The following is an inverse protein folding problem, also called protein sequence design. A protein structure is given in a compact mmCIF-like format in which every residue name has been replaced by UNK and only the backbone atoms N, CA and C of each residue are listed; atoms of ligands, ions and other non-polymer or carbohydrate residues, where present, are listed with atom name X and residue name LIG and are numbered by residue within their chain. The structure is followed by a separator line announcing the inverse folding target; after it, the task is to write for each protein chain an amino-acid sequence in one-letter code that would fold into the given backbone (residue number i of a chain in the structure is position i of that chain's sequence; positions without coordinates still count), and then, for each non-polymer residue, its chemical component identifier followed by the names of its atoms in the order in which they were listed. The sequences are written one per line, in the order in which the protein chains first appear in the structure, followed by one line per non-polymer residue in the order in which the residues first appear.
data_IF_024728094781
#
_entry.id   IF_024728094781
#
_cell.length_a   1.000
_cell.length_b   1.000
_cell.length_c   1.000
_cell.angle_alpha   90.00
_cell.angle_beta   90.00
_cell.angle_gamma   90.00
#
_symmetry.space_group_name_H-M   'P 1'
#
loop_
_entity.id
_entity.type
_entity.pdbx_description
1 polymer ?
#
# COMPACT_ATOMS: atom_id res chain seq x y z
N UNK A 1 11.85 13.13 -9.52
CA UNK A 1 10.54 12.31 -9.80
C UNK A 1 9.40 12.85 -9.32
N UNK A 2 8.66 13.69 -10.20
CA UNK A 2 7.24 14.66 -9.81
C UNK A 2 6.34 13.58 -9.45
N UNK A 3 5.17 14.72 -9.11
CA UNK A 3 4.02 14.08 -9.17
C UNK A 3 3.55 13.71 -9.92
N UNK A 4 3.20 14.22 -11.34
CA UNK A 4 3.04 13.66 -12.45
C UNK A 4 3.53 13.14 -12.66
N UNK A 5 5.10 12.78 -13.05
CA UNK A 5 5.95 11.31 -13.53
C UNK A 5 5.57 10.20 -12.36
N UNK A 6 5.11 9.98 -11.66
CA UNK A 6 4.64 9.05 -10.73
C UNK A 6 3.51 8.28 -11.29
N UNK A 7 1.84 9.28 -11.25
CA UNK A 7 1.06 8.90 -11.41
C UNK A 7 1.10 8.55 -13.18
N UNK A 8 1.51 9.17 -13.84
CA UNK A 8 1.83 8.73 -15.31
C UNK A 8 2.58 7.20 -15.76
N UNK A 9 3.51 7.01 -14.62
CA UNK A 9 4.28 5.79 -14.58
C UNK A 9 3.40 4.75 -14.20
N UNK A 10 2.59 4.91 -13.17
CA UNK A 10 1.51 4.07 -12.21
C UNK A 10 0.29 3.46 -13.10
N UNK A 11 0.22 4.73 -14.15
CA UNK A 11 -1.21 4.43 -15.18
C UNK A 11 -0.52 3.55 -16.11
N UNK A 12 0.92 3.89 -16.39
CA UNK A 12 1.37 2.81 -17.81
C UNK A 12 1.17 0.86 -17.15
N UNK A 13 1.79 1.45 -15.51
CA UNK A 13 2.32 0.00 -15.22
C UNK A 13 0.83 -0.61 -15.22
N UNK A 14 -0.57 -0.07 -14.24
CA UNK A 14 -1.56 -0.95 -14.18
C UNK A 14 -2.06 -1.18 -15.36
N UNK A 15 -1.88 -0.51 -16.82
CA UNK A 15 -2.63 -0.49 -18.16
C UNK A 15 -2.06 -2.15 -18.45
N UNK A 16 -1.00 -1.96 -18.52
CA UNK A 16 0.40 -3.38 -18.73
C UNK A 16 -0.45 -4.59 -17.94
N UNK A 17 -1.02 -4.38 -16.51
CA UNK A 17 -1.30 -5.69 -15.62
C UNK A 17 -2.58 -5.92 -16.40
N UNK A 18 -3.28 -4.36 -16.89
CA UNK A 18 -4.68 -4.92 -17.37
C UNK A 18 -4.30 -5.74 -18.55
N UNK A 19 -4.03 -5.58 -19.46
CA UNK A 19 -3.81 -6.10 -20.68
C UNK A 19 -2.86 -7.07 -20.58
N UNK A 20 -2.30 -7.94 -19.59
CA UNK A 20 -1.83 -9.26 -19.18
C UNK A 20 -3.02 -10.16 -18.41
N UNK A 21 -3.61 -9.29 -17.90
CA UNK A 21 -5.06 -10.03 -17.22
C UNK A 21 -6.51 -9.54 -17.61
N UNK A 22 -6.81 -9.49 -18.81
CA UNK A 22 -8.24 -9.51 -19.58
C UNK A 22 -9.09 -9.93 -18.36
N UNK A 23 -9.96 -10.37 -18.18
CA UNK A 23 -10.26 -11.12 -16.81
C UNK A 23 -10.68 -10.32 -15.43
N UNK A 24 -9.43 -9.48 -15.14
CA UNK A 24 -9.56 -8.22 -14.24
C UNK A 24 -9.83 -7.56 -14.27
N UNK A 25 -11.11 -6.90 -13.28
CA UNK A 25 -11.35 -5.99 -13.72
C UNK A 25 -10.49 -4.53 -12.45
N UNK A 26 -9.34 -3.96 -13.00
CA UNK A 26 -8.38 -3.33 -12.08
C UNK A 26 -9.07 -2.07 -12.00
N UNK A 27 -10.56 -1.80 -12.46
CA UNK A 27 -10.74 -0.17 -12.57
C UNK A 27 -10.08 0.88 -12.59
N UNK A 28 -9.21 0.70 -14.13
CA UNK A 28 -8.46 1.55 -14.38
C UNK A 28 -8.55 2.94 -14.46
N UNK A 29 -9.98 3.20 -15.05
CA UNK A 29 -10.88 4.64 -14.56
C UNK A 29 -10.91 5.46 -13.29
N UNK A 30 -11.02 4.77 -11.92
CA UNK A 30 -10.88 4.77 -11.18
C UNK A 30 -9.89 6.18 -10.41
N UNK A 31 -8.75 5.12 -11.27
CA UNK A 31 -7.38 5.54 -10.48
C UNK A 31 -7.14 5.71 -9.12
N UNK A 32 -7.68 4.87 -8.85
CA UNK A 32 -7.27 4.12 -7.54
C UNK A 32 -6.13 4.17 -6.78
N UNK A 33 -5.10 4.52 -7.30
CA UNK A 33 -3.85 4.41 -6.97
C UNK A 33 -3.04 6.38 -6.85
N UNK A 34 -4.00 6.99 -7.72
CA UNK A 34 -3.99 8.74 -7.64
C UNK A 34 -3.84 9.28 -6.12
N UNK A 35 -4.90 9.10 -5.23
CA UNK A 35 -4.95 9.52 -4.01
C UNK A 35 -3.25 8.75 -2.98
N UNK A 36 -3.15 7.70 -3.35
CA UNK A 36 -1.98 6.91 -2.50
C UNK A 36 -0.45 8.23 -2.77
N UNK A 37 -0.33 8.32 -4.46
CA UNK A 37 0.95 8.67 -4.82
C UNK A 37 0.61 10.15 -4.02
N UNK A 38 -0.12 11.09 -4.35
CA UNK A 38 -0.67 12.45 -3.71
C UNK A 38 -0.26 12.35 -2.23
N UNK A 39 -1.15 11.80 -1.53
CA UNK A 39 -0.26 11.25 -0.29
C UNK A 39 1.13 11.69 0.15
N UNK A 40 1.91 10.31 -0.77
CA UNK A 40 3.20 10.01 -0.76
C UNK A 40 4.06 11.39 -0.85
N UNK A 41 3.40 11.93 -1.91
CA UNK A 41 3.99 13.58 -2.23
C UNK A 41 4.11 14.59 -1.07
N UNK A 42 2.75 14.38 -0.20
CA UNK A 42 2.27 15.46 0.44
C UNK A 42 3.13 15.36 1.55
N UNK A 43 3.31 14.36 1.77
CA UNK A 43 4.25 13.70 3.76
C UNK A 43 5.34 14.23 3.08
N UNK A 44 6.10 13.49 2.08
CA UNK A 44 7.44 14.43 1.52
C UNK A 44 7.70 15.71 1.35
N UNK A 45 6.64 16.60 1.02
CA UNK A 45 7.17 17.98 0.72
C UNK A 45 6.86 18.68 2.19
N UNK A 46 5.67 17.91 3.25
CA UNK A 46 5.51 18.65 4.66
C UNK A 46 6.30 18.31 5.85
N UNK A 47 6.66 16.98 5.76
CA UNK A 47 7.74 16.35 7.27
C UNK A 47 8.83 16.87 6.61
N UNK A 48 10.05 17.15 8.05
CA UNK A 48 11.22 17.44 7.90
C UNK A 48 12.12 15.81 7.72
N UNK A 49 13.26 15.89 7.36
CA UNK A 49 14.01 14.41 7.06
C UNK A 49 13.84 14.03 8.25
N UNK A 50 13.85 13.85 9.65
CA UNK A 50 13.98 13.16 10.30
C UNK A 50 12.84 12.59 10.85
N UNK A 51 11.73 13.05 10.62
CA UNK A 51 10.20 12.60 10.68
C UNK A 51 9.52 11.67 9.37
N UNK A 52 10.53 12.26 7.80
CA UNK A 52 10.33 11.41 7.10
C UNK A 52 10.23 10.49 7.31
N UNK A 53 12.00 10.14 7.73
CA UNK A 53 12.78 8.89 8.04
C UNK A 53 12.00 7.79 8.16
N UNK A 54 11.89 8.39 9.66
CA UNK A 54 10.77 7.35 11.02
C UNK A 54 9.55 7.57 10.23
N UNK A 55 8.94 8.41 9.53
CA UNK A 55 7.72 7.45 8.76
C UNK A 55 8.04 6.40 7.48
N UNK A 56 8.78 6.63 6.83
CA UNK A 56 9.27 5.73 6.24
C UNK A 56 9.81 3.97 6.71
N UNK A 57 10.00 4.62 7.73
CA UNK A 57 10.79 2.86 8.27
C UNK A 57 9.98 2.44 8.94
N UNK A 58 8.75 3.45 9.49
CA UNK A 58 7.27 2.37 10.32
C UNK A 58 6.41 1.98 9.00
N UNK A 59 6.66 2.68 7.90
CA UNK A 59 5.83 2.03 7.37
C UNK A 59 6.84 0.84 5.99
N UNK A 60 7.65 0.91 6.31
CA UNK A 60 8.48 -0.41 5.38
C UNK A 60 8.10 -1.60 6.63
N UNK A 61 8.10 -1.21 7.63
CA UNK A 61 8.12 -2.36 8.69
C UNK A 61 6.51 -2.41 8.49
N UNK A 62 5.43 -1.84 8.39
CA UNK A 62 3.95 -2.39 8.11
C UNK A 62 3.72 -3.39 6.65
N UNK A 63 4.96 -3.33 5.73
CA UNK A 63 4.89 -3.91 4.64
C UNK A 63 5.53 -5.05 4.65
N UNK A 64 6.75 -5.47 5.40
CA UNK A 64 7.32 -6.12 5.62
C UNK A 64 6.70 -7.23 6.60
N UNK A 65 5.64 -6.90 7.64
CA UNK A 65 5.12 -7.74 8.59
C UNK A 65 3.57 -8.08 7.67
N UNK A 66 4.08 -7.65 6.38
CA UNK A 66 2.40 -8.14 5.25
C UNK A 66 1.19 -7.76 5.87
N UNK A 67 1.16 -6.59 6.35
CA UNK A 67 -0.14 -6.11 7.49
C UNK A 67 -0.65 -7.74 8.62
N UNK A 68 0.35 -7.43 9.59
CA UNK A 68 -0.89 -9.05 10.40
C UNK A 68 -1.10 -7.99 11.34
N UNK A 69 -2.30 -8.20 11.87
CA UNK A 69 -2.90 -7.05 12.77
C UNK A 69 -1.86 -6.69 13.66
N UNK A 70 -1.24 -7.18 14.53
CA UNK A 70 -0.43 -6.53 15.56
C UNK A 70 0.56 -5.08 15.28
N UNK A 71 1.12 -5.80 13.86
CA UNK A 71 1.80 -4.93 13.21
C UNK A 71 1.00 -3.60 12.26
N UNK A 72 -0.21 -3.83 12.22
CA UNK A 72 -0.96 -2.60 11.81
C UNK A 72 -1.32 -1.83 13.03
N UNK A 73 -1.71 -2.14 14.27
CA UNK A 73 -1.99 -1.35 15.36
C UNK A 73 -0.79 -0.54 16.03
N UNK A 74 0.16 -1.66 15.83
CA UNK A 74 1.61 -1.02 16.11
C UNK A 74 2.28 0.24 15.14
N UNK A 75 1.77 0.29 14.07
CA UNK A 75 2.30 1.12 12.81
C UNK A 75 0.95 2.17 12.86
N UNK A 76 -0.45 1.92 13.28
CA UNK A 76 -0.95 3.23 13.40
C UNK A 76 -0.89 3.95 14.32
N UNK A 77 -0.13 3.49 15.74
CA UNK A 77 0.31 4.49 17.12
C UNK A 77 1.96 5.09 16.25
N UNK A 78 2.57 4.53 16.08
CA UNK A 78 3.86 4.66 15.44
C UNK A 78 3.46 6.17 14.34
N UNK A 79 2.85 6.02 13.32
CA UNK A 79 2.50 7.32 12.80
C UNK A 79 1.48 8.29 13.33
N UNK A 80 0.60 8.00 14.39
CA UNK A 80 0.00 8.96 14.96
C UNK A 80 1.40 9.49 15.49
N UNK A 81 1.90 9.41 16.56
CA UNK A 81 3.57 10.03 17.04
C UNK A 81 4.36 10.95 16.10
N UNK A 82 4.54 9.96 15.02
CA UNK A 82 5.00 10.55 13.88
C UNK A 82 4.68 11.59 13.08
N UNK A 83 3.25 11.43 13.30
CA UNK A 83 2.22 12.84 12.25
C UNK A 83 1.76 13.94 13.45
N UNK A 84 1.75 13.91 14.59
CA UNK A 84 1.38 14.10 15.97
C UNK A 84 1.23 16.00 15.57
N UNK A 85 2.16 16.82 14.47
CA UNK A 85 2.26 17.95 14.23
C UNK A 85 1.53 18.27 12.67
N UNK A 86 1.00 17.36 12.61
CA UNK A 86 -0.05 16.82 11.07
C UNK A 86 -0.83 16.49 10.75
N UNK A 87 -2.03 16.54 11.92
CA UNK A 87 -3.19 15.81 11.86
C UNK A 87 -4.17 15.28 10.59
N UNK A 88 -4.01 16.21 10.47
CA UNK A 88 -4.52 16.21 8.84
C UNK A 88 -3.95 15.04 7.21
N UNK A 89 -2.42 15.17 7.59
CA UNK A 89 -1.57 13.32 7.17
C UNK A 89 -2.18 12.80 7.77
N UNK A 90 -2.22 12.66 8.69
CA UNK A 90 -2.68 11.34 9.70
C UNK A 90 -4.31 11.04 9.46
N UNK A 91 -5.36 11.78 9.37
CA UNK A 91 -6.26 11.43 9.12
C UNK A 91 -6.28 10.59 7.39
N UNK A 92 -5.67 11.44 7.17
CA UNK A 92 -5.58 10.83 5.47
C UNK A 92 -4.49 9.43 5.17
N UNK A 93 -3.72 9.08 6.43
CA UNK A 93 -3.33 7.66 6.23
C UNK A 93 -4.23 6.89 7.13
N UNK A 94 -4.70 7.37 8.02
CA UNK A 94 -5.92 6.68 8.89
C UNK A 94 -7.09 6.00 8.06
N UNK A 95 -7.31 6.78 6.76
CA UNK A 95 -8.25 6.35 5.72
C UNK A 95 -7.69 5.35 4.64
N UNK A 96 -6.69 5.88 4.18
CA UNK A 96 -6.30 4.88 3.04
C UNK A 96 -5.95 3.93 3.73
N UNK A 97 -5.13 3.23 4.95
CA UNK A 97 -4.53 2.18 5.44
C UNK A 97 -5.09 1.44 6.79
N UNK A 98 -5.72 2.32 7.55
CA UNK A 98 -6.20 1.44 8.93
C UNK A 98 -7.59 1.12 8.72
N UNK A 99 -8.30 1.86 8.23
CA UNK A 99 -9.75 1.94 8.13
C UNK A 99 -9.79 0.66 6.92
N UNK A 100 -9.08 0.10 6.56
CA UNK A 100 -9.17 -0.89 5.10
C UNK A 100 -8.57 -2.33 5.92
N UNK A 101 -8.27 -2.13 7.01
CA UNK A 101 -8.02 -3.73 8.14
C UNK A 101 -8.30 -4.81 7.76
N UNK A 102 -9.68 -4.87 7.61
CA UNK A 102 -10.50 -6.06 7.78
C UNK A 102 -9.99 -6.70 5.58
N UNK A 103 -9.56 -5.76 4.54
CA UNK A 103 -9.47 -6.27 3.57
C UNK A 103 -7.82 -6.49 3.57
N UNK A 104 -7.00 -6.17 4.18
CA UNK A 104 -5.81 -5.72 4.13
C UNK A 104 -5.50 -7.18 5.37
N UNK A 105 -6.55 -7.54 6.20
CA UNK A 105 -6.25 -8.59 6.86
C UNK A 105 -6.36 -10.06 6.16
N UNK A 106 -7.62 -10.02 5.04
CA UNK A 106 -7.50 -11.15 4.13
C UNK A 106 -6.55 -10.92 3.00
N UNK A 107 -5.64 -9.75 2.66
CA UNK A 107 -4.55 -9.86 2.10
C UNK A 107 -3.36 -10.69 3.09
N UNK A 108 -3.07 -10.65 4.19
CA UNK A 108 -2.55 -11.10 5.12
C UNK A 108 -2.33 -12.54 5.27
N UNK A 109 -3.94 -13.29 5.70
CA UNK A 109 -4.24 -14.70 5.32
C UNK A 109 -3.83 -15.01 4.04
N UNK A 110 -3.88 -14.49 2.96
CA UNK A 110 -3.92 -15.15 1.75
C UNK A 110 -2.67 -15.09 1.95
N UNK A 111 -1.62 -14.02 1.41
CA UNK A 111 0.12 -14.43 1.69
C UNK A 111 1.06 -15.20 2.42
N UNK A 112 0.39 -15.70 3.87
CA UNK A 112 0.41 -16.20 4.71
C UNK A 112 0.50 -17.58 4.33
N UNK A 113 -1.39 -18.19 3.76
CA UNK A 113 -1.33 -19.30 3.12
C UNK A 113 -0.39 -19.95 2.26
N UNK A 114 -0.14 -18.24 1.19
CA UNK A 114 0.94 -19.27 -0.38
C UNK A 114 2.22 -19.33 0.65
N UNK A 115 2.45 -18.63 1.70
CA UNK A 115 4.30 -19.09 2.37
C UNK A 115 4.37 -20.29 2.98
N UNK A 116 2.88 -20.13 3.56
CA UNK A 116 2.78 -21.85 4.50
C UNK A 116 3.14 -23.29 2.86
N UNK A 117 2.17 -22.74 1.97
CA UNK A 117 2.28 -23.49 0.68
C UNK A 117 3.59 -23.77 0.14
N UNK A 118 4.64 -23.26 0.52
CA UNK A 118 6.13 -22.80 -0.41
C UNK A 118 5.99 -22.43 -1.41
N UNK A 119 5.04 -21.73 -1.96
CA UNK A 119 5.28 -20.73 -2.95
C UNK A 119 5.34 -19.18 -2.99
N UNK A 120 5.89 -18.89 -2.00
CA UNK A 120 7.06 -17.73 -2.20
C UNK A 120 5.95 -16.35 -1.97
N UNK A 121 5.57 -16.23 -1.31
CA UNK A 121 4.39 -14.81 -1.20
C UNK A 121 5.48 -13.63 -1.88
N UNK A 122 4.82 -13.02 -2.82
CA UNK A 122 4.84 -12.03 -3.81
C UNK A 122 6.53 -12.26 -4.08
N UNK A 123 6.72 -13.64 -4.77
CA UNK A 123 8.26 -13.88 -4.95
C UNK A 123 8.00 -14.80 -6.54
N UNK A 124 6.73 -14.56 -7.88
CA UNK A 124 7.09 -14.90 -9.52
C UNK A 124 5.85 -14.66 -9.57
N UNK A 125 5.54 -13.50 -10.72
CA UNK A 125 4.81 -13.01 -11.70
C UNK A 125 5.06 -14.47 -12.91
N UNK A 126 3.73 -15.69 -12.00
CA UNK A 126 3.79 -16.49 -13.34
C UNK A 126 2.79 -17.30 -13.05
N UNK A 127 1.66 -16.54 -13.78
CA UNK A 127 0.68 -17.85 -14.49
C UNK A 127 -0.55 -18.59 -13.45
N UNK A 128 -0.80 -18.05 -12.49
CA UNK A 128 -1.75 -19.11 -11.38
C UNK A 128 -2.90 -18.18 -11.58
N UNK A 129 -3.98 -18.36 -12.26
CA UNK A 129 -5.07 -18.42 -12.20
C UNK A 129 -6.28 -18.37 -10.88
N UNK A 130 -6.40 -16.99 -10.26
CA UNK A 130 -7.22 -17.00 -9.25
C UNK A 130 -8.87 -16.57 -9.42
N UNK A 131 -9.63 -17.78 -9.47
CA UNK A 131 -10.89 -17.59 -9.67
C UNK A 131 -11.31 -17.24 -8.32
N UNK A 132 -12.01 -16.13 -8.39
CA UNK A 132 -13.01 -15.90 -7.18
C UNK A 132 -14.38 -16.68 -8.09
N UNK A 133 -14.67 -17.01 -6.83
CA UNK A 133 -15.93 -17.71 -6.88
C UNK A 133 -16.78 -16.67 -5.80
#
# INVERSE_FOLDING_TARGET
MTREEQIARMSQRIDIIQEQNPESDFKTSAKWWVPSIDLSADIKETLDRDSYEKYSACFAKLFAGKFAPDVMAETRSEAQEILAQHPDLFERVDVMIFQNEKILGQIHGFATEEEAAGLGGFGRCNGARVRFT
#
